data_IF_979718151748
#
_entry.id   IF_979718151748
#
_cell.length_a   1.000
_cell.length_b   1.000
_cell.length_c   1.000
_cell.angle_alpha   90.00
_cell.angle_beta   90.00
_cell.angle_gamma   90.00
#
_symmetry.space_group_name_H-M   'P 1'
#
loop_
_entity.id
_entity.type
_entity.pdbx_description
1 polymer ?
#
# COMPACT_ATOMS: atom_id res chain seq x y z
N UNK A 1 4.36 -6.62 8.22
CA UNK A 1 3.76 -6.99 7.14
C UNK A 1 4.76 -8.51 6.73
N UNK A 2 3.94 -9.60 6.24
CA UNK A 2 4.50 -10.31 5.69
C UNK A 2 5.15 -10.16 4.13
N UNK A 3 4.79 -9.48 3.19
CA UNK A 3 4.92 -9.26 2.21
C UNK A 3 4.89 -7.54 1.43
N UNK A 4 5.15 -6.87 0.97
CA UNK A 4 5.03 -5.99 0.02
C UNK A 4 3.52 -6.31 -0.17
N UNK A 5 3.23 -6.98 -0.99
CA UNK A 5 2.16 -7.64 -1.67
C UNK A 5 0.73 -7.61 -0.69
N UNK A 6 0.77 -7.99 0.44
CA UNK A 6 0.35 -7.74 1.57
C UNK A 6 -0.54 -6.16 2.15
N UNK A 7 0.84 -5.90 1.74
CA UNK A 7 0.43 -3.98 2.43
C UNK A 7 -0.52 -3.47 1.34
N UNK A 8 -0.39 -3.74 -0.17
CA UNK A 8 -0.94 -3.36 -1.20
C UNK A 8 -2.54 -3.94 -1.18
N UNK A 9 -2.42 -4.93 -1.17
CA UNK A 9 -3.78 -5.66 -1.10
C UNK A 9 -4.45 -5.11 0.52
N UNK A 10 -3.84 -4.91 1.19
CA UNK A 10 -4.65 -4.27 2.39
C UNK A 10 -4.96 -3.32 2.52
N UNK A 11 -4.32 -2.03 1.61
CA UNK A 11 -5.18 -1.05 1.41
C UNK A 11 -6.09 -1.24 0.28
N UNK A 12 -5.80 -2.03 -0.60
CA UNK A 12 -7.06 -2.29 -1.89
C UNK A 12 -8.25 -3.33 -1.11
N UNK A 13 -8.10 -3.61 -0.35
CA UNK A 13 -9.53 -3.93 0.79
C UNK A 13 -10.08 -3.64 1.71
N UNK A 14 -9.42 -2.25 1.84
CA UNK A 14 -10.10 -1.87 3.20
C UNK A 14 -10.35 -0.27 2.72
N UNK A 15 -10.48 -0.11 1.58
CA UNK A 15 -11.15 1.53 0.97
C UNK A 15 -12.62 1.18 0.51
N UNK A 16 -13.43 1.82 1.10
CA UNK A 16 -15.06 1.77 0.33
C UNK A 16 -15.20 2.28 -0.56
N UNK A 17 -14.90 0.65 -1.98
CA UNK A 17 -14.99 1.71 -3.30
C UNK A 17 -16.48 1.55 -3.79
N UNK A 18 -16.42 2.87 -4.83
CA UNK A 18 -17.92 2.95 -5.50
C UNK A 18 -17.79 2.75 -6.72
N UNK A 19 -18.49 1.81 -7.44
CA UNK A 19 -18.57 2.04 -8.91
C UNK A 19 -17.88 3.08 -10.04
N UNK A 20 -17.04 3.01 -10.80
CA UNK A 20 -16.34 4.35 -11.44
C UNK A 20 -15.28 5.35 -10.69
N UNK A 21 -15.34 4.09 -9.40
CA UNK A 21 -13.99 4.90 -8.75
C UNK A 21 -12.68 4.13 -9.54
N UNK A 22 -11.36 5.04 -9.67
CA UNK A 22 -10.08 4.80 -10.15
C UNK A 22 -9.24 4.73 -9.77
N UNK A 23 -8.27 3.88 -10.14
CA UNK A 23 -7.01 4.01 -9.49
C UNK A 23 -5.70 3.97 -10.98
N UNK A 24 -4.94 4.94 -10.49
CA UNK A 24 -3.87 5.51 -11.67
C UNK A 24 -2.68 4.31 -11.00
N UNK A 25 -2.12 3.97 -12.01
CA UNK A 25 -0.52 3.46 -12.11
C UNK A 25 0.42 3.03 -13.40
N UNK A 26 1.62 2.98 -13.48
CA UNK A 26 2.50 2.74 -14.78
C UNK A 26 1.70 1.88 -14.98
N UNK A 27 2.21 1.25 -16.10
CA UNK A 27 1.54 -0.27 -16.68
C UNK A 27 3.24 -1.24 -16.60
N UNK A 28 3.89 -0.28 -16.55
CA UNK A 28 5.44 -1.45 -16.18
C UNK A 28 5.75 -1.68 -14.71
N UNK A 29 4.50 -1.96 -13.81
CA UNK A 29 4.78 -2.22 -12.85
C UNK A 29 4.78 -3.75 -11.83
N UNK A 30 5.03 -3.88 -11.20
CA UNK A 30 5.12 -5.45 -11.04
C UNK A 30 4.12 -5.52 -10.35
N UNK A 31 3.67 -7.33 -11.20
CA UNK A 31 2.71 -8.00 -10.83
C UNK A 31 1.78 -7.57 -9.75
N UNK A 32 2.77 -7.83 -8.13
CA UNK A 32 2.23 -7.39 -7.39
C UNK A 32 1.16 -6.05 -7.00
N UNK A 33 2.18 -5.23 -7.05
CA UNK A 33 1.22 -4.36 -7.08
C UNK A 33 0.27 -4.04 -8.40
N UNK A 34 0.17 -4.23 -9.51
CA UNK A 34 -0.75 -4.69 -10.86
C UNK A 34 -2.09 -5.58 -10.53
N UNK A 35 -1.83 -6.51 -9.83
CA UNK A 35 -2.60 -8.10 -9.63
C UNK A 35 -4.01 -7.26 -8.63
N UNK A 36 -3.28 -6.83 -7.19
CA UNK A 36 -3.94 -6.26 -6.52
C UNK A 36 -5.29 -4.99 -6.86
N UNK A 37 -4.93 -4.11 -7.58
CA UNK A 37 -5.92 -3.40 -8.30
C UNK A 37 -6.97 -4.17 -9.22
N UNK A 38 -6.06 -4.61 -10.19
CA UNK A 38 -7.35 -5.56 -11.05
C UNK A 38 -8.44 -6.09 -10.40
N UNK A 39 -8.26 -6.70 -9.12
CA UNK A 39 -9.53 -7.91 -8.57
C UNK A 39 -10.41 -6.85 -8.22
N UNK A 40 -10.29 -5.35 -7.93
CA UNK A 40 -11.17 -4.63 -7.76
C UNK A 40 -12.04 -3.89 -9.28
N UNK A 41 -12.16 -4.68 -10.46
CA UNK A 41 -12.33 -4.40 -11.14
C UNK A 41 -14.05 -5.01 -11.59
N UNK A 42 -13.71 -6.08 -10.35
CA UNK A 42 -15.41 -7.18 -10.15
C UNK A 42 -16.42 -6.20 -9.72
N UNK A 43 -15.98 -4.79 -8.95
CA UNK A 43 -16.55 -3.80 -7.88
C UNK A 43 -17.06 -3.04 -8.73
N UNK A 44 -16.43 -2.55 -10.37
CA UNK A 44 -17.11 -1.27 -11.10
C UNK A 44 -15.54 -0.63 -11.15
N UNK A 45 -14.40 -0.70 -10.75
CA UNK A 45 -13.46 0.20 -10.23
C UNK A 45 -12.77 0.08 -11.91
N UNK A 46 -12.27 0.89 -11.58
CA UNK A 46 -11.31 1.21 -13.55
C UNK A 46 -9.98 1.12 -13.28
N UNK A 47 -9.05 0.40 -13.53
CA UNK A 47 -7.53 0.04 -13.59
C UNK A 47 -7.16 1.22 -14.82
N UNK A 48 -6.59 2.31 -14.58
CA UNK A 48 -6.01 3.29 -15.60
C UNK A 48 -4.44 2.63 -15.24
N UNK A 49 -3.99 2.17 -16.84
CA UNK A 49 -2.56 1.91 -16.60
C UNK A 49 -2.07 2.79 -17.52
N UNK A 50 -0.77 3.79 -16.93
CA UNK A 50 -0.36 5.02 -17.90
C UNK A 50 0.77 4.50 -18.76
N UNK A 51 0.41 4.37 -19.78
CA UNK A 51 1.36 3.44 -21.00
C UNK A 51 3.11 4.21 -20.77
N UNK A 52 4.47 3.42 -20.66
CA UNK A 52 5.45 4.05 -21.32
C UNK A 52 5.50 4.42 -22.48
N UNK A 53 6.43 5.45 -22.89
CA UNK A 53 7.00 6.35 -23.29
C UNK A 53 8.61 5.70 -23.52
N UNK A 54 9.45 5.16 -24.41
CA UNK A 54 10.39 4.50 -24.42
C UNK A 54 11.00 4.11 -23.36
N UNK A 55 10.52 3.06 -22.60
CA UNK A 55 10.39 2.49 -20.80
C UNK A 55 10.55 3.52 -20.20
N UNK A 56 9.77 4.69 -20.31
CA UNK A 56 9.88 5.83 -19.17
C UNK A 56 8.16 6.06 -18.56
N UNK A 57 8.03 6.00 -17.89
CA UNK A 57 6.57 6.61 -17.38
C UNK A 57 7.00 8.08 -17.04
N UNK A 58 6.60 9.07 -17.38
CA UNK A 58 6.76 10.35 -16.79
C UNK A 58 5.48 10.67 -15.56
N UNK A 59 6.18 11.53 -14.53
CA UNK A 59 5.42 11.92 -13.35
C UNK A 59 3.79 12.83 -13.59
N UNK A 60 4.48 13.19 -14.90
CA UNK A 60 3.34 14.36 -15.72
C UNK A 60 2.19 13.33 -15.88
N UNK A 61 2.17 12.43 -17.12
CA UNK A 61 1.60 11.41 -17.47
C UNK A 61 1.01 10.95 -16.73
N UNK A 62 1.22 10.30 -15.53
CA UNK A 62 0.73 9.84 -14.06
C UNK A 62 -0.19 10.74 -13.58
N UNK A 63 -0.45 11.64 -12.97
CA UNK A 63 -0.64 13.12 -12.75
C UNK A 63 -1.30 13.94 -13.72
N UNK A 64 -1.68 13.66 -15.01
CA UNK A 64 -2.63 14.09 -16.13
C UNK A 64 -3.86 12.57 -16.28
N UNK A 65 -3.33 11.80 -15.51
CA UNK A 65 -4.78 10.57 -15.29
C UNK A 65 -5.53 10.37 -14.01
N UNK A 66 -4.94 10.97 -13.44
CA UNK A 66 -5.76 11.29 -12.35
C UNK A 66 -6.69 12.16 -12.20
N UNK A 67 -8.08 12.18 -11.76
CA UNK A 67 -9.24 12.65 -11.71
C UNK A 67 -9.56 12.84 -10.37
N UNK A 68 -10.76 13.13 -10.51
CA UNK A 68 -12.14 13.35 -9.07
C UNK A 68 -12.60 11.92 -8.75
N UNK A 69 -12.75 10.72 -9.81
CA UNK A 69 -12.52 9.62 -9.19
C UNK A 69 -11.59 8.89 -9.18
N UNK A 70 -10.65 9.32 -9.00
CA UNK A 70 -9.46 8.98 -8.68
C UNK A 70 -9.73 8.36 -7.27
N UNK A 71 -8.69 7.39 -6.47
CA UNK A 71 -9.32 6.91 -5.19
C UNK A 71 -7.45 6.99 -4.45
N UNK A 72 -6.84 6.23 -5.80
CA UNK A 72 -5.27 5.52 -5.58
C UNK A 72 -4.75 5.96 -6.56
N UNK A 73 -3.51 6.62 -6.26
CA UNK A 73 -2.02 6.57 -7.53
C UNK A 73 -1.29 5.71 -6.77
N UNK A 74 -1.29 4.78 -7.52
CA UNK A 74 -0.18 3.34 -7.24
C UNK A 74 1.01 3.52 -7.98
N UNK A 75 2.38 3.35 -7.27
CA UNK A 75 3.53 3.07 -8.56
C UNK A 75 4.77 2.70 -6.98
N UNK A 76 5.66 1.63 -8.03
CA UNK A 76 7.07 1.39 -7.40
C UNK A 76 7.87 2.19 -7.22
N UNK A 77 8.79 2.72 -6.33
CA UNK A 77 9.62 4.23 -6.49
C UNK A 77 10.59 4.15 -7.26
N UNK A 78 10.94 2.76 -7.60
CA UNK A 78 12.36 2.44 -8.83
C UNK A 78 11.42 1.17 -8.94
N UNK A 79 11.39 1.54 -10.54
CA UNK A 79 11.02 0.20 -11.80
C UNK A 79 11.75 -1.13 -11.31
N UNK A 80 11.18 -1.93 -11.00
CA UNK A 80 11.84 -3.48 -10.89
C UNK A 80 12.67 -3.82 -12.12
N UNK A 81 12.05 -3.26 -13.74
CA UNK A 81 11.86 -3.62 -14.69
C UNK A 81 13.15 -2.91 -15.60
N UNK A 82 12.88 -1.43 -15.34
CA UNK A 82 14.11 -0.39 -16.05
C UNK A 82 14.67 0.27 -15.15
N UNK A 83 14.48 0.15 -14.00
CA UNK A 83 15.31 0.86 -13.07
C UNK A 83 15.10 2.59 -12.66
N UNK A 84 13.79 2.94 -13.61
CA UNK A 84 13.47 4.16 -13.11
C UNK A 84 13.05 4.53 -12.41
N UNK A 85 13.40 5.64 -11.49
CA UNK A 85 13.24 6.05 -10.06
C UNK A 85 12.26 7.21 -10.26
N UNK A 86 11.17 7.40 -9.76
CA UNK A 86 10.05 8.50 -9.74
C UNK A 86 10.54 9.59 -8.42
N UNK A 87 9.93 10.39 -8.75
CA UNK A 87 9.88 11.80 -7.80
C UNK A 87 8.62 11.92 -7.17
N UNK A 88 8.94 11.05 -5.39
CA UNK A 88 7.60 11.15 -4.74
C UNK A 88 7.24 12.37 -4.56
N UNK A 89 8.05 13.03 -4.30
CA UNK A 89 7.40 14.29 -3.60
C UNK A 89 6.47 15.20 -4.68
N UNK A 90 6.60 15.18 -6.07
CA UNK A 90 5.86 15.78 -7.13
C UNK A 90 4.66 14.58 -7.05
N UNK A 91 4.41 13.74 -6.92
CA UNK A 91 3.66 12.68 -7.13
C UNK A 91 2.79 13.00 -6.25
N UNK A 92 3.06 12.52 -4.90
CA UNK A 92 2.79 12.67 -3.56
C UNK A 92 1.47 14.44 -3.41
N UNK A 93 2.59 15.30 -4.21
CA UNK A 93 1.80 16.66 -4.16
C UNK A 93 0.85 16.53 -5.35
N UNK A 94 1.08 16.01 -6.59
CA UNK A 94 -0.21 16.06 -7.40
C UNK A 94 -1.67 15.19 -6.66
N UNK A 95 -0.76 14.01 -6.48
CA UNK A 95 -2.05 13.42 -6.11
C UNK A 95 -3.07 13.51 -4.99
N UNK A 96 -2.27 14.38 -3.96
CA UNK A 96 -3.50 14.70 -2.72
C UNK A 96 -4.05 16.16 -3.26
N UNK A 97 -3.59 17.09 -4.08
CA UNK A 97 -4.22 18.06 -5.00
C UNK A 97 -5.57 17.35 -5.55
N UNK A 98 -5.58 16.41 -5.68
CA UNK A 98 -7.12 15.58 -6.95
C UNK A 98 -7.21 14.52 -5.51
N UNK A 99 -7.15 14.66 -4.02
CA UNK A 99 -7.54 14.00 -3.48
C UNK A 99 -7.39 11.99 -3.07
N UNK A 100 -6.83 12.00 -4.24
CA UNK A 100 -6.16 10.53 -4.49
C UNK A 100 -5.38 10.46 -3.21
N UNK A 101 -5.15 9.01 -2.53
CA UNK A 101 -4.29 8.46 -2.35
C UNK A 101 -2.81 8.12 -2.58
N UNK A 102 -1.86 8.14 -2.10
CA UNK A 102 -0.65 7.48 -2.91
C UNK A 102 0.04 6.79 -2.12
N UNK A 103 -0.36 5.74 -2.81
CA UNK A 103 0.49 4.41 -2.34
C UNK A 103 1.88 3.60 -3.40
N UNK A 104 3.19 3.56 -2.68
CA UNK A 104 4.08 3.16 -3.01
C UNK A 104 4.81 1.84 -2.56
N UNK A 105 5.14 1.29 -3.52
CA UNK A 105 6.30 -0.19 -3.31
C UNK A 105 7.48 0.62 -3.60
N UNK A 106 8.39 0.66 -2.60
CA UNK A 106 9.84 0.54 -2.25
C UNK A 106 10.49 -0.20 -2.37
N UNK A 107 10.43 -1.47 -2.82
CA UNK A 107 11.01 -2.77 -2.92
C UNK A 107 12.32 -2.21 -3.12
N UNK A 108 12.32 -1.78 -4.32
CA UNK A 108 13.67 -1.79 -5.10
C UNK A 108 14.52 -0.25 -4.50
N UNK A 109 14.14 0.56 -3.75
CA UNK A 109 14.41 1.48 -3.43
C UNK A 109 14.92 1.54 -1.55
N UNK A 110 14.18 0.99 -0.79
CA UNK A 110 14.45 1.04 0.44
C UNK A 110 15.61 -0.22 1.15
N UNK A 111 16.73 0.75 1.67
CA UNK A 111 18.27 0.36 1.89
C UNK A 111 19.02 0.77 0.88
N UNK A 112 19.21 1.13 0.01
CA UNK A 112 19.68 2.18 -1.16
C UNK A 112 19.75 3.50 -1.31
N UNK A 113 18.46 3.74 -1.78
CA UNK A 113 17.78 5.07 -1.50
C UNK A 113 17.08 5.98 -0.46
N UNK A 114 16.96 6.92 -0.33
CA UNK A 114 16.30 7.55 1.00
C UNK A 114 14.87 7.66 0.73
N UNK A 115 13.75 6.72 0.89
CA UNK A 115 12.36 6.89 0.82
C UNK A 115 11.85 7.75 2.08
N UNK A 116 11.47 8.74 1.31
CA UNK A 116 10.32 9.91 1.99
C UNK A 116 9.22 9.33 2.31
N UNK A 117 8.90 8.28 3.14
CA UNK A 117 7.49 7.29 3.13
C UNK A 117 6.57 8.48 3.76
N UNK A 118 7.24 9.69 4.28
CA UNK A 118 6.04 10.45 5.43
C UNK A 118 4.92 11.38 3.72
N UNK A 119 5.71 11.54 3.05
CA UNK A 119 4.43 11.90 2.33
C UNK A 119 3.51 11.55 1.15
N UNK A 120 4.12 10.10 1.29
CA UNK A 120 3.00 9.09 0.89
C UNK A 120 1.72 8.69 2.10
N UNK A 121 0.64 7.75 1.44
CA UNK A 121 -0.15 7.28 2.26
C UNK A 121 -0.12 6.01 2.55
N UNK A 122 0.49 5.30 1.76
CA UNK A 122 0.78 3.97 2.04
C UNK A 122 2.22 3.76 1.29
N UNK A 123 3.46 3.21 2.14
CA UNK A 123 4.59 3.02 1.58
C UNK A 123 5.05 1.60 2.09
N UNK A 124 5.58 0.66 1.51
CA UNK A 124 5.58 -0.91 1.81
C UNK A 124 6.69 -1.53 1.09
N UNK A 125 7.43 -1.82 1.66
CA UNK A 125 9.20 -2.59 0.80
C UNK A 125 9.31 -4.15 1.58
N UNK A 126 9.57 -5.34 0.48
CA UNK A 126 9.93 -6.49 0.57
C UNK A 126 11.06 -6.54 1.24
N UNK A 127 11.67 -6.89 2.70
CA UNK A 127 12.96 -6.82 3.00
C UNK A 127 14.31 -7.59 2.80
N UNK A 128 13.35 -8.36 1.95
CA UNK A 128 14.31 -9.36 1.25
C UNK A 128 15.65 -9.06 -0.22
N UNK A 129 15.15 -8.03 -0.02
CA UNK A 129 15.81 -7.04 -1.81
C UNK A 129 17.01 -6.42 -0.79
N UNK A 130 17.33 -5.00 -0.98
CA UNK A 130 18.02 -4.33 -0.49
C UNK A 130 18.36 -3.95 0.95
N UNK A 131 17.58 -4.25 1.89
CA UNK A 131 17.46 -4.63 2.92
C UNK A 131 18.01 -5.46 3.45
N UNK A 132 18.14 -6.54 2.89
CA UNK A 132 19.01 -8.09 3.59
C UNK A 132 18.31 -8.42 4.18
N UNK A 133 16.82 -9.16 4.65
CA UNK A 133 16.46 -9.59 5.40
C UNK A 133 16.27 -10.72 4.47
N UNK A 134 15.45 -11.90 5.29
CA UNK A 134 14.47 -12.82 4.66
C UNK A 134 13.35 -13.31 4.28
N UNK A 135 12.82 -13.39 3.54
CA UNK A 135 11.06 -13.28 3.39
C UNK A 135 10.52 -13.42 4.44
N UNK A 136 9.23 -12.77 4.12
CA UNK A 136 8.10 -12.71 5.45
C UNK A 136 7.87 -11.66 6.13
N UNK A 137 8.93 -10.50 5.83
CA UNK A 137 9.16 -9.20 6.73
C UNK A 137 8.69 -7.99 5.08
N UNK A 138 8.23 -7.11 5.38
CA UNK A 138 7.91 -5.81 4.47
C UNK A 138 7.36 -4.97 6.10
N UNK A 139 8.77 -3.78 5.91
CA UNK A 139 8.33 -3.06 6.70
C UNK A 139 6.96 -2.17 5.72
N UNK A 140 6.10 -1.39 6.62
CA UNK A 140 5.19 -0.84 5.85
C UNK A 140 4.67 0.49 6.77
N UNK A 141 4.45 1.75 6.13
CA UNK A 141 4.22 2.69 6.62
C UNK A 141 3.06 3.11 6.44
N UNK A 142 2.28 3.75 7.02
CA UNK A 142 0.48 3.95 6.56
C UNK A 142 -0.14 5.74 7.15
N UNK A 143 -0.09 6.55 6.56
CA UNK A 143 -0.77 7.72 7.17
C UNK A 143 -2.04 7.69 7.87
N UNK A 144 -1.76 8.79 8.47
CA UNK A 144 -3.37 8.96 9.21
C UNK A 144 -4.80 8.86 8.20
N UNK A 145 -4.40 9.87 7.09
CA UNK A 145 -5.36 9.91 6.00
C UNK A 145 -5.57 9.19 5.32
N UNK A 146 -4.72 7.51 5.21
CA UNK A 146 -4.81 6.76 4.77
C UNK A 146 -5.58 6.08 5.67
N UNK A 147 -5.16 5.89 6.79
CA UNK A 147 -5.88 5.10 8.19
C UNK A 147 -7.66 5.73 8.34
N UNK A 148 -7.90 6.97 8.27
CA UNK A 148 -9.37 7.31 8.36
C UNK A 148 -10.14 6.64 7.33
N UNK A 149 -9.70 6.22 6.14
CA UNK A 149 -10.37 6.17 5.14
C UNK A 149 -10.58 4.85 4.76
N UNK A 150 -9.82 3.99 5.57
CA UNK A 150 -10.03 2.12 5.42
C UNK A 150 -10.57 1.50 6.85
N UNK A 151 -10.79 0.65 6.42
CA UNK A 151 -11.67 -0.58 7.21
C UNK A 151 -11.14 -1.62 7.77
N UNK A 152 -10.62 -1.77 8.70
CA UNK A 152 -9.89 -3.82 8.99
C UNK A 152 -10.59 -4.43 8.06
N UNK A 153 -9.82 -5.26 7.62
CA UNK A 153 -10.33 -6.50 6.53
C UNK A 153 -9.97 -7.44 7.35
N UNK A 154 -8.94 -7.20 8.27
CA UNK A 154 -8.22 -8.94 8.90
C UNK A 154 -8.32 -8.61 10.10
N UNK A 155 -8.56 -9.33 11.21
CA UNK A 155 -8.67 -9.72 12.72
C UNK A 155 -7.99 -10.82 13.06
N UNK A 156 -7.31 -10.29 13.89
CA UNK A 156 -6.72 -11.11 15.09
C UNK A 156 -6.81 -10.89 16.68
N UNK A 157 -6.31 -11.47 17.24
CA UNK A 157 -6.27 -11.71 19.07
C UNK A 157 -5.07 -10.19 19.15
N UNK A 158 -4.04 -9.94 18.05
CA UNK A 158 -3.35 -8.38 18.07
C UNK A 158 -3.80 -7.45 18.04
N UNK A 159 -5.39 -7.59 17.40
CA UNK A 159 -5.87 -5.99 17.17
C UNK A 159 -6.17 -5.38 18.11
N UNK A 160 -6.41 -6.43 19.58
CA UNK A 160 -7.71 -5.92 20.08
C UNK A 160 -6.86 -5.27 21.28
N UNK A 161 -7.24 -3.62 21.75
CA UNK A 161 -7.13 -2.91 22.27
C UNK A 161 -6.46 -3.45 24.07
N UNK A 162 -7.70 -4.31 24.61
CA UNK A 162 -7.74 -4.60 25.27
C UNK A 162 -7.96 -6.06 25.51
N UNK A 163 -6.59 -6.83 26.22
CA UNK A 163 -7.11 -8.93 26.14
C UNK A 163 -8.22 -8.73 26.95
N UNK A 164 -9.09 -10.20 26.25
CA UNK A 164 -10.12 -10.85 27.42
C UNK A 164 -9.19 -11.50 28.55
N UNK A 165 -9.80 -11.08 29.67
CA UNK A 165 -8.97 -11.68 30.98
C UNK A 165 -9.55 -12.91 30.81
N UNK A 166 -10.68 -13.66 30.37
CA UNK A 166 -10.57 -15.20 30.28
C UNK A 166 -11.27 -15.53 28.64
N UNK A 167 -10.09 -16.63 28.43
CA UNK A 167 -10.73 -17.36 27.04
C UNK A 167 -11.47 -16.99 26.00
N UNK A 168 -11.23 -17.84 24.96
CA UNK A 168 -11.98 -17.23 23.63
C UNK A 168 -13.55 -17.29 23.17
N UNK A 169 -14.16 -17.81 24.57
CA UNK A 169 -15.60 -17.91 25.08
C UNK A 169 -15.97 -16.53 24.98
N UNK A 170 -15.50 -15.44 25.75
CA UNK A 170 -16.08 -14.31 25.78
C UNK A 170 -15.73 -13.17 25.08
N UNK A 171 -16.39 -13.41 23.79
CA UNK A 171 -15.91 -12.43 22.63
C UNK A 171 -17.27 -11.36 23.43
N UNK A 172 -16.97 -10.42 23.86
CA UNK A 172 -17.61 -9.14 23.61
C UNK A 172 -17.18 -8.12 22.92
N UNK A 173 -18.11 -6.92 22.46
CA UNK A 173 -17.65 -6.00 21.44
C UNK A 173 -15.86 -5.75 22.38
N UNK A 174 -14.65 -5.83 21.29
CA UNK A 174 -14.15 -4.71 21.82
C UNK A 174 -13.52 -3.91 21.15
N UNK A 175 -12.59 -2.99 21.59
CA UNK A 175 -11.95 -1.82 21.04
C UNK A 175 -10.88 -2.64 20.15
N UNK A 176 -10.75 -2.08 19.03
CA UNK A 176 -9.56 -2.47 18.19
C UNK A 176 -8.04 -1.54 18.36
N UNK A 177 -6.86 -2.18 18.46
CA UNK A 177 -5.84 -1.30 18.77
C UNK A 177 -5.86 0.15 17.40
N UNK A 178 -5.35 1.05 17.96
CA UNK A 178 -4.80 2.01 16.93
C UNK A 178 -3.51 1.23 15.50
N UNK A 179 -3.36 2.26 14.88
CA UNK A 179 -2.22 1.92 13.67
C UNK A 179 -0.81 1.96 14.84
N UNK A 180 0.48 0.73 14.56
CA UNK A 180 0.54 0.47 13.32
C UNK A 180 -0.44 -1.18 13.52
N UNK A 181 -0.66 -1.69 15.09
CA UNK A 181 -0.79 -2.75 15.74
C UNK A 181 -2.02 -3.36 14.79
N UNK A 182 -3.02 -2.40 14.26
CA UNK A 182 -4.01 -2.87 13.67
C UNK A 182 -4.18 -3.44 12.12
N UNK A 183 -2.69 -3.20 11.94
CA UNK A 183 -2.25 -4.25 10.29
C UNK A 183 -1.93 -5.76 11.06
N UNK A 184 -1.71 -5.84 11.82
CA UNK A 184 -0.85 -7.39 12.60
C UNK A 184 -2.03 -8.21 13.32
N UNK A 185 -2.87 -8.65 12.66
CA UNK A 185 -3.34 -9.66 13.25
C UNK A 185 -3.03 -11.02 13.85
N UNK A 186 -1.73 -11.18 14.00
CA UNK A 186 -1.09 -12.43 14.61
C UNK A 186 0.37 -12.24 14.92
N UNK A 187 0.93 -13.24 15.37
CA UNK A 187 2.10 -13.39 16.19
C UNK A 187 2.95 -12.97 14.01
N UNK A 188 3.97 -12.55 14.09
CA UNK A 188 5.13 -11.73 13.22
C UNK A 188 5.99 -13.18 12.79
N UNK A 189 6.69 -13.53 11.94
CA UNK A 189 7.27 -14.13 11.99
C UNK A 189 8.99 -14.26 12.60
N UNK A 190 8.57 -14.44 13.93
CA UNK A 190 10.03 -13.84 14.64
C UNK A 190 11.33 -14.46 14.67
N UNK A 191 11.40 -15.23 13.87
CA UNK A 191 12.54 -15.83 13.13
C UNK A 191 13.27 -14.82 12.06
N UNK A 192 12.70 -13.45 11.66
CA UNK A 192 13.08 -12.29 10.25
C UNK A 192 13.07 -11.15 11.33
N UNK A 193 12.58 -11.17 12.71
CA UNK A 193 13.17 -10.01 13.27
C UNK A 193 13.97 -10.14 14.33
N UNK A 194 14.70 -11.05 14.51
CA UNK A 194 15.66 -10.93 15.12
C UNK A 194 17.10 -10.60 14.45
#
# INVERSE_FOLDING_TARGET
MPSAAEGINWLARGLDWQPGDNIVAPNLEFPSVAYAWRNLRKQGVEVRLVPHKHWTVHESDLLDAVDARTRVLAISHVSFYTGQCHNLIQLAEGAKKKGALFAVDATHAAGVLQVPAEVTDLTVSSAYKWLLATHGVAPCYVSERAEEQMISTSFGWRNLAVWPEQGSERHADVAEQPMPEKMEPGNPAMQVVM
#
